data_IF_064183742916
#
_entry.id   IF_064183742916
#
_cell.length_a   1.000
_cell.length_b   1.000
_cell.length_c   1.000
_cell.angle_alpha   90.00
_cell.angle_beta   90.00
_cell.angle_gamma   90.00
#
_symmetry.space_group_name_H-M   'P 1'
#
loop_
_entity.id
_entity.type
_entity.pdbx_description
1 polymer ?
#
# COMPACT_ATOMS: atom_id res chain seq x y z
N UNK A 1 1.74 15.62 10.58
CA UNK A 1 1.73 14.62 10.31
C UNK A 1 3.58 14.39 10.27
N UNK A 2 3.92 14.33 11.49
CA UNK A 2 5.48 13.82 11.45
C UNK A 2 6.04 12.91 12.47
N UNK A 3 5.13 11.94 12.83
CA UNK A 3 5.29 10.45 13.58
C UNK A 3 6.41 9.86 12.87
N UNK A 4 7.30 9.76 13.07
CA UNK A 4 8.68 8.95 12.93
C UNK A 4 8.01 7.35 12.48
N UNK A 5 8.97 6.73 11.31
CA UNK A 5 8.29 6.21 10.35
C UNK A 5 9.83 5.34 10.01
N UNK A 6 10.13 3.85 9.82
CA UNK A 6 11.29 3.35 8.46
C UNK A 6 10.52 2.99 7.89
N UNK A 7 11.26 3.41 6.56
CA UNK A 7 11.12 3.20 5.22
C UNK A 7 11.82 2.01 4.94
N UNK A 8 11.14 1.24 3.67
CA UNK A 8 11.59 0.09 3.01
C UNK A 8 13.04 0.03 2.80
N UNK A 9 13.91 0.83 2.89
CA UNK A 9 15.47 1.06 2.38
C UNK A 9 15.95 1.25 4.03
N UNK A 10 15.21 1.18 4.85
CA UNK A 10 15.86 1.50 6.56
C UNK A 10 15.69 3.13 6.81
N UNK A 11 15.98 3.70 5.83
CA UNK A 11 16.12 5.43 5.77
C UNK A 11 14.50 5.84 7.23
N UNK A 12 14.77 6.63 8.01
CA UNK A 12 14.05 7.34 8.54
C UNK A 12 13.21 8.24 8.05
N UNK A 13 11.85 8.44 7.98
CA UNK A 13 11.00 9.16 7.34
C UNK A 13 9.86 9.58 8.52
N UNK A 14 8.80 10.32 8.03
CA UNK A 14 7.53 10.55 8.67
C UNK A 14 6.22 9.63 7.68
N UNK A 15 5.45 9.74 8.21
CA UNK A 15 3.81 9.26 7.49
C UNK A 15 3.33 10.17 6.60
N UNK A 16 3.71 11.38 6.77
CA UNK A 16 3.49 12.37 5.72
C UNK A 16 4.31 12.33 4.38
N UNK A 17 5.44 12.30 4.58
CA UNK A 17 6.22 12.25 3.65
C UNK A 17 6.40 10.89 2.68
N UNK A 18 6.41 9.41 3.41
CA UNK A 18 5.82 8.46 3.11
C UNK A 18 4.69 8.29 2.00
N UNK A 19 3.27 9.07 2.46
CA UNK A 19 2.22 9.10 1.66
C UNK A 19 2.63 10.00 0.69
N UNK A 20 3.38 10.88 0.90
CA UNK A 20 3.94 11.83 -0.02
C UNK A 20 4.60 10.77 -0.87
N UNK A 21 5.00 10.61 -0.94
CA UNK A 21 6.29 9.79 -1.80
C UNK A 21 5.13 8.55 -2.62
N UNK A 22 4.59 7.98 -1.87
CA UNK A 22 3.30 6.85 -2.33
C UNK A 22 2.72 7.85 -2.84
N UNK A 23 2.27 8.75 -3.41
CA UNK A 23 1.52 9.52 -3.86
C UNK A 23 -0.65 8.95 -3.41
N UNK A 24 -0.77 9.43 -2.16
CA UNK A 24 -1.85 9.14 -1.58
C UNK A 24 -2.21 10.47 -1.02
N UNK A 25 -3.33 10.61 -2.49
CA UNK A 25 -4.09 12.12 -1.97
C UNK A 25 -5.43 12.19 -1.41
N UNK A 26 -5.84 10.89 -1.21
CA UNK A 26 -7.41 10.36 -0.86
C UNK A 26 -7.54 9.47 0.20
N UNK A 27 -8.34 9.44 1.16
CA UNK A 27 -8.63 8.64 2.21
C UNK A 27 -9.80 7.74 2.16
N UNK A 28 -10.08 6.68 2.29
CA UNK A 28 -9.40 5.45 3.12
C UNK A 28 -8.42 5.30 1.37
N UNK A 29 -6.63 5.12 1.40
CA UNK A 29 -6.08 4.08 0.33
C UNK A 29 -5.46 3.10 1.02
N UNK A 30 -5.64 2.12 0.20
CA UNK A 30 -4.98 1.16 0.44
C UNK A 30 -3.94 0.75 -0.56
N UNK A 31 -2.66 0.29 -0.73
CA UNK A 31 -1.49 -0.36 -1.32
C UNK A 31 -0.81 -1.35 -1.01
N UNK A 32 -0.63 -2.59 -1.82
CA UNK A 32 0.35 -3.62 -1.17
C UNK A 32 1.63 -2.89 -1.35
N UNK A 33 2.79 -3.48 -1.12
CA UNK A 33 4.13 -3.21 -1.63
C UNK A 33 5.01 -4.79 -1.68
N UNK A 34 5.70 -4.60 -2.26
CA UNK A 34 7.08 -5.88 -1.88
C UNK A 34 7.93 -5.25 -0.85
N UNK A 35 9.00 -5.89 -0.47
CA UNK A 35 9.97 -5.67 0.25
C UNK A 35 11.04 -4.81 -0.35
N UNK A 36 10.92 -4.56 -1.21
CA UNK A 36 11.62 -3.06 -1.45
C UNK A 36 11.19 -2.02 -2.04
N UNK A 37 9.73 -1.87 -1.67
CA UNK A 37 8.89 -1.01 -1.75
C UNK A 37 8.04 -0.47 -2.88
N UNK A 38 8.35 -1.86 -3.93
CA UNK A 38 7.54 -1.64 -5.11
C UNK A 38 6.22 -1.63 -5.14
N UNK A 39 5.15 -1.06 -5.72
CA UNK A 39 3.59 -1.61 -5.50
C UNK A 39 3.53 -2.92 -6.42
N UNK A 40 2.84 -3.60 -5.17
CA UNK A 40 2.38 -5.24 -6.13
C UNK A 40 1.04 -5.49 -6.15
N UNK A 41 0.34 -4.77 -6.15
CA UNK A 41 -0.61 -4.92 -6.69
C UNK A 41 -1.45 -3.13 -6.68
N UNK A 42 -2.97 -3.52 -8.07
CA UNK A 42 -3.85 -1.82 -7.63
C UNK A 42 -3.79 -1.08 -6.49
N UNK A 43 -3.60 -0.23 -6.73
CA UNK A 43 -4.51 0.30 -4.78
C UNK A 43 -5.88 0.80 -5.00
N UNK A 44 -6.36 0.19 -3.93
CA UNK A 44 -7.94 -0.15 -3.28
C UNK A 44 -7.60 1.55 -2.88
N UNK A 45 -8.40 2.65 -3.47
CA UNK A 45 -8.88 4.26 -3.60
C UNK A 45 -10.41 4.06 -3.30
N UNK A 46 -10.46 4.19 -1.68
CA UNK A 46 -12.35 4.75 -1.27
C UNK A 46 -12.46 3.55 -0.50
N UNK A 47 -13.15 3.68 -0.37
CA UNK A 47 -13.98 2.37 0.60
C UNK A 47 -14.57 1.64 -1.16
N UNK A 48 -14.64 1.90 -1.91
CA UNK A 48 -15.82 1.02 -2.99
C UNK A 48 -17.31 0.77 -2.78
N UNK A 49 -17.40 -0.66 -2.77
CA UNK A 49 -18.68 -1.08 -1.71
C UNK A 49 -17.97 -1.63 -0.27
N UNK A 50 -18.70 -1.07 0.68
CA UNK A 50 -18.09 -1.79 1.57
C UNK A 50 -18.67 -2.99 1.95
N UNK A 51 -19.17 -3.37 1.92
CA UNK A 51 -19.56 -4.84 2.13
C UNK A 51 -18.66 -6.25 1.40
N UNK A 52 -18.30 -5.14 -0.11
CA UNK A 52 -17.11 -6.36 -0.53
C UNK A 52 -15.42 -5.67 -0.23
N UNK A 53 -15.44 -4.65 0.91
CA UNK A 53 -14.15 -4.52 1.48
C UNK A 53 -13.04 -5.52 1.63
N UNK A 54 -13.82 -6.23 2.30
CA UNK A 54 -12.89 -7.65 2.73
C UNK A 54 -12.02 -8.42 1.45
N UNK A 55 -13.33 -8.97 0.23
CA UNK A 55 -13.17 -8.99 -0.52
C UNK A 55 -11.77 -8.16 -1.61
N UNK A 56 -12.07 -6.67 -1.70
CA UNK A 56 -10.88 -5.96 -2.22
C UNK A 56 -9.20 -6.26 -2.25
N UNK A 57 -9.62 -6.24 -0.34
CA UNK A 57 -8.30 -6.41 0.42
C UNK A 57 -7.37 -7.79 -0.09
N UNK A 58 -8.53 -9.39 -0.09
CA UNK A 58 -7.98 -10.37 -0.37
C UNK A 58 -7.35 -10.26 -1.60
N UNK A 59 -7.80 -9.56 -2.79
CA UNK A 59 -7.52 -9.78 -3.92
C UNK A 59 -6.37 -9.05 -4.21
N UNK A 60 -6.19 -7.44 -3.57
CA UNK A 60 -5.05 -7.31 -3.34
C UNK A 60 -3.76 -7.89 -3.10
N UNK A 61 -4.07 -8.58 -1.82
CA UNK A 61 -2.71 -9.20 -1.14
C UNK A 61 -2.61 -10.59 -2.17
N UNK A 62 -3.10 -11.17 -2.83
CA UNK A 62 -3.01 -12.03 -3.30
C UNK A 62 -2.42 -12.20 -5.04
N UNK A 63 -2.99 -10.62 -5.16
CA UNK A 63 -2.24 -10.46 -6.67
C UNK A 63 -0.42 -10.21 -6.36
N UNK A 64 -0.51 -9.29 -5.19
CA UNK A 64 0.89 -8.80 -4.70
C UNK A 64 1.83 -10.06 -4.22
N UNK A 65 0.96 -11.16 -3.64
CA UNK A 65 1.97 -12.25 -3.38
C UNK A 65 2.31 -13.52 -4.81
N UNK A 66 1.23 -13.28 -5.45
CA UNK A 66 1.61 -13.71 -7.01
C UNK A 66 2.63 -13.28 -7.82
N UNK A 67 2.47 -12.05 -7.59
CA UNK A 67 3.67 -11.31 -8.58
C UNK A 67 5.31 -11.27 -7.93
N UNK A 68 4.97 -11.80 -6.61
CA UNK A 68 6.13 -11.72 -5.27
C UNK A 68 7.18 -13.01 -5.67
N UNK A 69 5.95 -14.12 -6.11
CA UNK A 69 6.37 -15.32 -6.28
C UNK A 69 6.35 -16.12 -7.34
N UNK A 70 5.77 -15.32 -8.87
CA UNK A 70 6.06 -15.12 -9.92
C UNK A 70 7.65 -14.13 -10.18
N UNK A 71 8.63 -15.33 -11.32
CA UNK A 71 9.72 -14.26 -11.80
C UNK A 71 8.80 -14.38 -13.13
#
# INVERSE_FOLDING_TARGET
ANTPLTDFDGTATTEATFAAFSKVFMVPTVKVFDARGNEASEAIVGLLIADFYFGYLEAAIEEGTRKMRGK
#
